data_IF_668829726698
#
_entry.id   IF_668829726698
#
_cell.length_a   1.000
_cell.length_b   1.000
_cell.length_c   1.000
_cell.angle_alpha   90.00
_cell.angle_beta   90.00
_cell.angle_gamma   90.00
#
_symmetry.space_group_name_H-M   'P 1'
#
loop_
_entity.id
_entity.type
_entity.pdbx_description
1 polymer ?
#
# COMPACT_ATOMS: atom_id res chain seq x y z
N UNK A 1 -19.54 11.98 -3.07
CA UNK A 1 -19.51 13.52 -2.77
C UNK A 1 -19.38 13.84 -4.56
N UNK A 2 -18.19 13.89 -4.62
CA UNK A 2 -17.85 14.78 -6.09
C UNK A 2 -18.87 14.54 -7.27
N UNK A 3 -19.72 12.92 -7.23
CA UNK A 3 -20.41 13.20 -8.79
C UNK A 3 -21.99 13.16 -8.15
N UNK A 4 -22.33 13.41 -6.96
CA UNK A 4 -23.39 14.41 -6.48
C UNK A 4 -23.47 15.83 -6.37
N UNK A 5 -22.69 16.12 -6.75
CA UNK A 5 -21.97 18.13 -6.80
C UNK A 5 -21.72 18.44 -8.65
N UNK A 6 -21.94 17.23 -9.34
CA UNK A 6 -22.19 17.05 -10.86
C UNK A 6 -21.37 17.32 -11.48
N UNK A 7 -20.20 16.69 -11.23
CA UNK A 7 -19.08 16.37 -11.78
C UNK A 7 -19.24 15.30 -12.63
N UNK A 8 -19.10 15.68 -14.22
CA UNK A 8 -19.37 14.72 -15.59
C UNK A 8 -18.28 13.47 -15.26
N UNK A 9 -16.65 13.59 -14.74
CA UNK A 9 -16.11 12.42 -15.03
C UNK A 9 -15.12 12.93 -13.71
N UNK A 10 -14.58 11.58 -13.15
CA UNK A 10 -13.95 11.12 -12.08
C UNK A 10 -12.90 10.83 -12.14
N UNK A 11 -11.55 10.99 -11.96
CA UNK A 11 -10.10 10.27 -12.47
C UNK A 11 -9.31 10.68 -11.22
N UNK A 12 -9.20 9.50 -10.27
CA UNK A 12 -8.53 9.31 -9.36
C UNK A 12 -6.67 9.28 -9.48
N UNK A 13 -6.26 9.61 -8.99
CA UNK A 13 -4.54 9.71 -8.83
C UNK A 13 -3.93 9.59 -7.44
N UNK A 14 -3.49 8.51 -7.32
CA UNK A 14 -2.85 7.97 -6.01
C UNK A 14 -1.48 8.55 -6.22
N UNK A 15 -0.60 9.50 -5.90
CA UNK A 15 0.85 9.75 -5.57
C UNK A 15 1.90 8.78 -4.91
N UNK A 16 1.68 7.18 -4.80
CA UNK A 16 2.16 6.33 -4.02
C UNK A 16 1.55 5.19 -5.25
N UNK A 17 2.44 4.24 -5.19
CA UNK A 17 2.29 3.12 -5.90
C UNK A 17 0.84 2.19 -4.97
N UNK A 18 0.65 1.17 -4.98
CA UNK A 18 -0.17 0.44 -4.74
C UNK A 18 0.22 -0.51 -3.38
N UNK A 19 -0.55 -0.55 -2.21
CA UNK A 19 -0.06 -0.52 -0.76
C UNK A 19 -0.45 -2.15 -0.63
N UNK A 20 0.65 -2.93 -0.85
CA UNK A 20 0.05 -4.68 -0.58
C UNK A 20 0.72 -5.30 0.48
N UNK A 21 1.00 -4.66 1.40
CA UNK A 21 1.45 -5.63 2.35
C UNK A 21 1.44 -4.32 3.82
N UNK A 22 1.81 -4.62 4.70
CA UNK A 22 1.49 -3.93 6.02
C UNK A 22 3.01 -4.18 6.43
N UNK A 23 3.38 -2.63 7.48
CA UNK A 23 4.66 -2.22 7.89
C UNK A 23 4.76 -2.84 9.35
N UNK A 24 6.12 -3.54 9.19
CA UNK A 24 6.56 -3.75 10.39
C UNK A 24 7.36 -2.91 10.73
N UNK A 25 7.84 -1.78 10.30
CA UNK A 25 9.02 -1.01 10.98
C UNK A 25 8.11 0.49 11.72
N UNK A 26 6.96 0.42 12.31
CA UNK A 26 6.53 1.54 12.80
C UNK A 26 5.53 2.84 11.94
N UNK A 27 4.95 1.94 11.17
CA UNK A 27 3.83 2.82 10.04
C UNK A 27 2.78 2.01 10.53
N UNK A 28 1.73 2.33 10.97
CA UNK A 28 0.69 1.94 10.84
C UNK A 28 -0.43 1.71 9.99
N UNK A 29 -0.69 0.64 9.43
CA UNK A 29 -0.64 0.10 8.19
C UNK A 29 -1.75 -1.02 8.69
N UNK A 30 -2.89 -1.52 8.25
CA UNK A 30 -3.90 -2.31 8.16
C UNK A 30 -3.56 -3.89 7.73
N UNK A 31 -3.88 -4.75 8.21
CA UNK A 31 -3.38 -6.14 8.05
C UNK A 31 -3.64 -6.42 6.63
N UNK A 32 -2.84 -6.84 5.91
CA UNK A 32 -2.95 -7.65 4.34
C UNK A 32 -4.25 -7.34 3.95
N UNK A 33 -4.94 -8.47 4.82
CA UNK A 33 -5.82 -8.56 4.39
C UNK A 33 -7.01 -7.88 4.81
N UNK A 34 -6.87 -6.87 4.85
CA UNK A 34 -7.82 -5.08 5.00
C UNK A 34 -7.67 -4.17 3.96
N UNK A 35 -5.93 -4.79 3.12
CA UNK A 35 -5.93 -3.68 2.29
C UNK A 35 -6.42 -3.81 1.09
N UNK A 36 -6.82 -2.79 0.59
CA UNK A 36 -7.81 -2.77 -0.92
C UNK A 36 -7.07 -3.81 -1.97
N UNK A 37 -5.67 -2.96 -2.17
CA UNK A 37 -4.95 -3.32 -2.95
C UNK A 37 -4.01 -4.86 -2.99
N UNK A 38 -3.84 -5.19 -1.69
CA UNK A 38 -4.01 -6.66 -1.75
C UNK A 38 -4.95 -7.37 -2.20
N UNK A 39 -6.37 -7.69 -2.20
CA UNK A 39 -7.18 -8.28 -2.90
C UNK A 39 -7.75 -7.68 -4.27
N UNK A 40 -7.65 -6.86 -4.40
CA UNK A 40 -8.61 -6.44 -5.45
C UNK A 40 -7.26 -5.86 -6.44
N UNK A 41 -7.21 -6.16 -8.02
CA UNK A 41 -6.88 -5.37 -9.47
C UNK A 41 -7.17 -3.49 -9.35
N UNK A 42 -6.51 -3.38 -10.07
CA UNK A 42 -6.55 -1.75 -10.07
C UNK A 42 -8.10 -1.35 -10.67
N UNK A 43 -8.65 -2.13 -11.64
CA UNK A 43 -9.47 -2.05 -12.21
C UNK A 43 -10.68 -2.34 -11.28
N UNK A 44 -10.97 -3.37 -10.68
CA UNK A 44 -12.02 -4.19 -9.41
C UNK A 44 -11.75 -2.68 -8.52
N UNK A 45 -10.71 -2.00 -8.08
CA UNK A 45 -10.42 -0.82 -7.32
C UNK A 45 -11.23 0.24 -7.62
N UNK A 46 -11.14 0.64 -8.86
CA UNK A 46 -11.84 1.84 -9.69
C UNK A 46 -13.04 1.84 -9.73
N UNK A 47 -13.52 0.69 -10.12
CA UNK A 47 -14.96 0.23 -10.15
C UNK A 47 -15.72 0.05 -8.13
N UNK A 48 -15.08 -0.17 -7.63
CA UNK A 48 -15.59 0.36 -6.13
C UNK A 48 -15.52 1.28 -5.65
N UNK A 49 -14.87 2.29 -5.91
CA UNK A 49 -14.75 3.97 -5.77
C UNK A 49 -15.56 4.52 -6.32
N UNK A 50 -16.31 3.95 -7.89
CA UNK A 50 -16.81 4.69 -8.75
C UNK A 50 -16.04 5.40 -9.52
N UNK A 51 -15.07 5.36 -9.83
CA UNK A 51 -14.37 6.53 -10.62
C UNK A 51 -14.34 6.14 -12.22
N UNK A 52 -14.31 7.16 -13.10
CA UNK A 52 -14.09 6.94 -14.47
C UNK A 52 -12.64 6.36 -14.58
N UNK A 53 -11.69 6.92 -14.16
CA UNK A 53 -10.36 6.09 -14.15
C UNK A 53 -9.60 6.06 -12.82
N UNK A 54 -8.64 5.05 -12.34
CA UNK A 54 -7.72 5.06 -11.97
C UNK A 54 -6.49 4.95 -12.02
N UNK A 55 -5.55 5.72 -11.55
CA UNK A 55 -3.80 5.29 -11.98
C UNK A 55 -3.50 5.97 -10.31
N UNK A 56 -2.35 4.42 -10.82
CA UNK A 56 -1.37 4.69 -9.24
C UNK A 56 0.17 5.28 -9.81
N UNK A 57 1.07 5.97 -8.65
CA UNK A 57 2.49 6.25 -9.22
C UNK A 57 2.75 4.68 -9.27
N UNK A 58 4.27 4.48 -10.40
CA UNK A 58 4.24 3.17 -10.38
C UNK A 58 5.59 2.63 -9.42
N UNK A 59 6.29 2.13 -9.18
CA UNK A 59 7.33 1.20 -8.23
C UNK A 59 8.73 1.98 -8.53
N UNK A 60 8.72 1.94 -9.72
CA UNK A 60 10.14 2.31 -10.74
C UNK A 60 10.04 4.16 -10.41
N UNK A 61 8.74 4.58 -10.96
CA UNK A 61 8.88 6.29 -11.02
C UNK A 61 8.57 6.89 -9.64
N UNK A 62 8.29 6.22 -8.16
CA UNK A 62 8.56 6.67 -7.03
C UNK A 62 10.33 6.60 -6.91
N UNK A 63 10.78 5.63 -7.16
CA UNK A 63 12.21 5.67 -6.96
C UNK A 63 12.80 6.60 -7.54
N UNK A 64 12.58 6.97 -9.01
CA UNK A 64 12.60 8.09 -9.78
C UNK A 64 12.43 9.39 -9.31
N UNK A 65 11.86 9.73 -9.00
CA UNK A 65 10.73 10.78 -7.65
C UNK A 65 11.91 10.94 -6.70
N UNK A 66 12.35 10.11 -6.43
CA UNK A 66 13.16 9.99 -4.64
C UNK A 66 14.54 10.44 -5.01
N UNK A 67 14.92 10.26 -6.43
CA UNK A 67 16.50 10.55 -6.51
C UNK A 67 17.04 9.87 -5.82
N UNK A 68 17.18 8.13 -5.04
CA UNK A 68 17.93 7.51 -4.44
C UNK A 68 18.25 6.03 -4.90
N UNK A 69 18.93 5.43 -4.55
CA UNK A 69 19.10 4.03 -5.13
C UNK A 69 18.00 3.01 -4.36
N UNK A 70 17.61 1.99 -5.35
CA UNK A 70 16.33 0.92 -5.02
C UNK A 70 17.15 0.54 -3.39
N UNK A 71 18.35 0.00 -3.09
CA UNK A 71 18.58 -0.55 -1.89
C UNK A 71 18.43 -0.14 -1.17
N UNK A 72 18.64 1.46 -1.12
CA UNK A 72 18.46 2.30 0.10
C UNK A 72 17.13 2.96 0.69
N UNK A 73 15.87 2.49 -0.26
CA UNK A 73 14.50 2.84 0.08
C UNK A 73 13.64 1.17 0.58
N UNK A 74 12.73 1.15 1.66
CA UNK A 74 12.60 0.43 1.67
C UNK A 74 11.07 0.53 1.20
N UNK A 75 10.99 -0.46 0.56
CA UNK A 75 10.00 -0.96 -0.76
C UNK A 75 8.82 -2.01 0.04
N UNK A 76 8.93 -2.63 1.08
CA UNK A 76 8.41 -3.74 1.43
C UNK A 76 6.67 -3.78 1.60
N UNK A 77 6.45 -2.50 1.72
CA UNK A 77 4.84 -2.13 1.85
C UNK A 77 4.09 -2.44 0.26
N UNK A 78 4.70 -2.01 -0.56
CA UNK A 78 4.96 -1.86 -2.12
C UNK A 78 5.14 -3.50 -3.16
N UNK A 79 6.23 -3.76 -2.37
CA UNK A 79 6.88 -5.30 -3.09
C UNK A 79 6.88 -6.28 -2.18
N UNK A 80 6.74 -6.07 -1.73
CA UNK A 80 6.67 -7.12 -0.18
C UNK A 80 8.40 -8.14 0.28
N UNK A 81 9.36 -7.51 -0.35
CA UNK A 81 10.39 -7.83 0.20
C UNK A 81 10.82 -6.71 1.30
N UNK A 82 11.04 -7.17 2.30
CA UNK A 82 11.33 -6.94 3.58
C UNK A 82 12.54 -7.26 4.06
N UNK A 83 13.66 -6.25 4.03
CA UNK A 83 15.33 -6.43 4.58
C UNK A 83 15.44 -7.38 5.45
N UNK A 84 14.61 -7.17 6.92
CA UNK A 84 14.70 -8.23 7.90
C UNK A 84 13.80 -9.42 7.46
N UNK A 85 13.93 -10.18 8.79
CA UNK A 85 13.12 -11.46 8.72
C UNK A 85 11.40 -10.49 9.33
N UNK A 86 10.76 -11.25 9.03
CA UNK A 86 9.29 -10.59 9.15
C UNK A 86 8.36 -11.27 10.20
N UNK A 87 6.92 -11.25 10.98
CA UNK A 87 6.24 -12.13 11.66
C UNK A 87 5.47 -13.45 10.31
N UNK A 88 4.95 -14.20 10.43
CA UNK A 88 4.88 -15.21 9.47
C UNK A 88 3.06 -14.66 8.87
N UNK A 89 2.59 -14.77 7.89
CA UNK A 89 1.49 -14.37 7.65
C UNK A 89 0.26 -14.67 8.69
N UNK A 90 0.33 -15.46 9.04
CA UNK A 90 -0.24 -16.39 10.28
C UNK A 90 -0.39 -15.45 11.96
N UNK A 91 0.57 -14.62 12.04
CA UNK A 91 1.01 -14.07 12.80
C UNK A 91 1.08 -12.26 12.62
N UNK A 92 0.43 -12.18 11.26
CA UNK A 92 0.88 -10.71 10.82
C UNK A 92 -0.55 -10.06 10.57
N UNK A 93 -0.49 -8.94 11.67
CA UNK A 93 -1.46 -8.10 11.62
C UNK A 93 -0.72 -6.85 11.91
N UNK A 94 -1.87 -6.16 12.28
CA UNK A 94 -1.23 -4.36 12.98
C UNK A 94 -0.18 -4.65 14.57
N UNK A 95 -0.75 -6.29 15.15
CA UNK A 95 0.11 -6.08 16.66
C UNK A 95 0.86 -7.22 16.14
N UNK A 96 1.44 -7.55 15.03
CA UNK A 96 2.10 -8.75 14.86
C UNK A 96 3.37 -8.40 15.61
N UNK A 97 4.36 -7.74 15.75
CA UNK A 97 5.10 -6.99 16.89
C UNK A 97 4.68 -6.85 18.04
N UNK A 98 3.85 -6.22 18.44
CA UNK A 98 3.15 -5.98 20.11
C UNK A 98 2.80 -7.45 20.58
N UNK A 99 2.76 -8.87 20.18
CA UNK A 99 2.53 -9.47 21.03
C UNK A 99 3.62 -10.33 21.16
N UNK A 100 4.60 -10.18 20.44
CA UNK A 100 6.15 -10.91 20.40
C UNK A 100 6.86 -10.06 21.82
N UNK A 101 6.93 -11.17 22.88
CA UNK A 101 7.75 -9.67 23.87
C UNK A 101 9.16 -9.96 24.08
N UNK A 102 9.37 -9.00 22.47
CA UNK A 102 11.27 -8.95 22.40
C UNK A 102 10.68 -7.40 21.95
N UNK A 103 10.13 -6.90 23.81
CA UNK A 103 11.27 -5.57 24.26
C UNK A 103 12.54 -6.05 24.67
N UNK A 104 13.33 -4.86 24.29
CA UNK A 104 14.77 -5.11 24.97
C UNK A 104 15.30 -4.84 26.82
#
# INVERSE_FOLDING_TARGET
MLRRTGAREIHVRVSSPPILNACYYGIDTSSRGELVASRLSVEEIRASIEADSLGYLSINGLIEALGLPRQDLCLACLDGRYPTETPTEAMAGRHALETSGLAP
#
